data_IF_886271428302
#
_entry.id   IF_886271428302
#
_cell.length_a   1.000
_cell.length_b   1.000
_cell.length_c   1.000
_cell.angle_alpha   90.00
_cell.angle_beta   90.00
_cell.angle_gamma   90.00
#
_symmetry.space_group_name_H-M   'P 1'
#
loop_
_entity.id
_entity.type
_entity.pdbx_description
1 polymer ?
#
# COMPACT_ATOMS: atom_id res chain seq x y z
N UNK A 1 -5.44 -5.93 8.81
CA UNK A 1 -4.55 -5.47 7.82
C UNK A 1 -2.72 -5.93 7.48
N UNK A 2 -2.37 -5.56 8.53
CA UNK A 2 -1.03 -5.13 8.61
C UNK A 2 -0.34 -7.20 8.65
N UNK A 3 -1.76 -8.51 9.35
CA UNK A 3 -1.39 -9.64 9.82
C UNK A 3 -1.11 -10.28 8.20
N UNK A 4 -2.30 -9.80 7.31
CA UNK A 4 -2.44 -10.50 5.71
C UNK A 4 -1.48 -10.28 5.16
N UNK A 5 -1.11 -9.04 5.39
CA UNK A 5 0.20 -8.29 4.42
C UNK A 5 1.54 -9.17 5.02
N UNK A 6 2.08 -9.00 6.13
CA UNK A 6 2.92 -9.52 6.35
C UNK A 6 2.98 -11.33 6.14
N UNK A 7 2.02 -12.13 5.63
CA UNK A 7 2.48 -12.84 5.11
C UNK A 7 2.38 -13.47 3.51
N UNK A 8 2.15 -12.16 3.19
CA UNK A 8 2.44 -11.87 1.71
C UNK A 8 3.71 -11.39 1.31
N UNK A 9 4.73 -10.64 2.44
CA UNK A 9 5.46 -10.15 2.14
C UNK A 9 6.70 -9.90 3.59
N UNK A 10 7.63 -9.59 3.06
CA UNK A 10 8.75 -9.31 4.33
C UNK A 10 8.66 -7.94 4.65
N UNK A 11 7.54 -7.51 6.12
CA UNK A 11 7.76 -5.97 6.28
C UNK A 11 8.71 -5.87 7.35
N UNK A 12 8.91 -4.48 7.11
CA UNK A 12 9.67 -3.77 8.46
C UNK A 12 9.71 -4.41 9.81
N UNK A 13 10.20 -4.39 10.58
CA UNK A 13 10.13 -4.43 11.98
C UNK A 13 9.17 -3.28 12.96
N UNK A 14 9.36 -2.35 12.20
CA UNK A 14 8.61 -1.22 13.19
C UNK A 14 7.18 -1.35 12.62
N UNK A 15 6.44 0.17 13.20
CA UNK A 15 5.11 0.15 12.64
C UNK A 15 4.60 0.89 12.15
N UNK A 16 3.73 1.15 11.04
CA UNK A 16 3.38 1.79 9.92
C UNK A 16 3.39 3.14 9.98
N UNK A 17 4.34 3.68 9.66
CA UNK A 17 4.09 5.58 10.07
C UNK A 17 2.15 5.65 9.55
N UNK A 18 2.06 5.34 8.44
CA UNK A 18 0.13 5.79 8.16
C UNK A 18 0.32 4.41 7.30
N UNK A 19 -1.68 4.23 7.69
CA UNK A 19 -2.45 3.49 6.83
C UNK A 19 -3.37 4.29 6.29
N UNK A 20 -3.27 4.46 4.80
CA UNK A 20 -4.70 5.40 4.27
C UNK A 20 -5.39 4.29 3.38
N UNK A 21 -6.62 4.34 3.51
CA UNK A 21 -7.54 3.70 2.52
C UNK A 21 -7.93 4.41 0.98
N UNK A 22 -7.91 3.91 0.25
CA UNK A 22 -7.44 5.02 -0.79
C UNK A 22 -9.53 5.27 -1.17
N UNK A 23 -9.46 6.87 -1.37
CA UNK A 23 -11.18 6.74 -1.99
C UNK A 23 -10.81 7.35 -3.61
N UNK A 24 -9.97 8.01 -3.48
CA UNK A 24 -9.61 8.65 -4.95
C UNK A 24 -8.46 8.56 -6.21
N UNK A 25 -8.78 7.40 -6.32
CA UNK A 25 -7.49 6.73 -7.39
C UNK A 25 -7.35 7.26 -8.36
N UNK A 26 -7.75 8.65 -9.28
CA UNK A 26 -7.62 9.28 -9.99
C UNK A 26 -6.69 9.79 -9.53
N UNK A 27 -6.83 11.02 -8.74
CA UNK A 27 -5.90 11.94 -8.09
C UNK A 27 -4.40 11.52 -7.26
N UNK A 28 -4.87 10.01 -7.03
CA UNK A 28 -3.33 9.51 -6.25
C UNK A 28 -2.04 8.87 -7.90
N UNK A 29 -2.93 8.36 -8.82
CA UNK A 29 -2.49 8.28 -10.02
C UNK A 29 -1.70 9.59 -10.70
N UNK A 30 -2.42 10.41 -10.71
CA UNK A 30 -1.78 12.23 -11.23
C UNK A 30 -0.50 12.14 -10.29
N UNK A 31 -0.47 12.11 -8.96
CA UNK A 31 0.92 12.39 -7.95
C UNK A 31 1.83 11.71 -8.28
N UNK A 32 1.39 10.18 -8.41
CA UNK A 32 3.19 9.47 -8.43
C UNK A 32 2.48 8.44 -9.48
N UNK A 33 3.77 7.65 -10.25
CA UNK A 33 3.40 6.49 -11.15
C UNK A 33 3.65 5.08 -10.05
N UNK A 34 4.42 5.42 -8.88
CA UNK A 34 3.98 4.82 -7.63
C UNK A 34 2.28 4.28 -7.89
N UNK A 35 1.76 4.72 -8.19
CA UNK A 35 0.37 5.01 -7.62
C UNK A 35 -0.68 4.42 -9.35
N UNK A 36 0.00 3.78 -10.26
CA UNK A 36 -0.45 3.49 -11.35
C UNK A 36 -1.98 2.72 -11.31
N UNK A 37 -1.65 1.72 -10.70
CA UNK A 37 -2.35 -0.13 -10.15
C UNK A 37 -3.37 0.56 -9.56
N UNK A 38 -3.21 1.46 -8.06
CA UNK A 38 -3.99 1.71 -6.88
C UNK A 38 -5.38 1.46 -7.69
N UNK A 39 -6.06 1.40 -6.82
CA UNK A 39 -7.60 0.80 -7.27
C UNK A 39 -8.66 1.82 -5.84
N UNK A 40 -9.88 2.54 -6.15
CA UNK A 40 -10.87 2.75 -4.82
C UNK A 40 -10.80 1.44 -4.20
N UNK A 41 -10.60 1.22 -2.80
CA UNK A 41 -11.08 0.41 -1.65
C UNK A 41 -9.66 -0.36 -1.48
N UNK A 42 -8.34 -0.26 -1.76
CA UNK A 42 -7.04 -0.43 -1.74
C UNK A 42 -6.75 0.49 -0.57
N UNK A 43 -5.65 0.34 -0.11
CA UNK A 43 -4.62 0.43 1.29
C UNK A 43 -3.25 0.64 0.87
N UNK A 44 -2.75 1.77 1.28
CA UNK A 44 -1.86 2.00 1.34
C UNK A 44 -0.91 2.12 2.58
N UNK A 45 0.29 1.75 2.80
CA UNK A 45 0.32 1.14 3.98
C UNK A 45 2.33 2.18 3.81
N UNK A 46 2.29 2.86 4.56
CA UNK A 46 3.58 3.79 4.68
C UNK A 46 4.64 3.13 5.72
N UNK A 47 5.49 3.28 5.48
CA UNK A 47 6.95 2.72 6.62
C UNK A 47 7.95 4.23 6.51
N UNK A 48 8.53 4.13 7.29
CA UNK A 48 9.51 5.46 7.36
C UNK A 48 10.20 5.20 5.73
N UNK A 49 10.75 3.91 5.59
CA UNK A 49 11.66 4.20 4.67
C UNK A 49 11.05 3.00 3.08
N UNK A 50 9.38 3.01 3.04
CA UNK A 50 9.07 1.80 2.20
C UNK A 50 7.30 1.99 2.63
N UNK A 51 6.75 1.68 1.31
CA UNK A 51 5.26 2.03 1.61
C UNK A 51 4.69 0.92 0.16
N UNK A 52 3.81 -0.07 0.46
CA UNK A 52 3.17 -0.75 0.45
C UNK A 52 1.96 -0.96 -0.35
N UNK A 53 1.11 -1.05 -1.45
CA UNK A 53 0.25 -1.03 -1.78
C UNK A 53 -0.62 -2.45 -1.69
N UNK A 54 -1.69 -2.49 -0.86
CA UNK A 54 -2.77 -3.97 -0.51
C UNK A 54 -4.00 -3.80 -0.79
N UNK A 55 -4.41 -4.83 -1.93
CA UNK A 55 -5.77 -5.20 -2.32
C UNK A 55 -6.09 -5.86 -1.09
N UNK A 56 -7.26 -5.89 -0.40
CA UNK A 56 -7.82 -6.22 0.79
C UNK A 56 -9.17 -6.86 0.05
N UNK A 57 -9.21 -6.97 -1.12
CA UNK A 57 -10.44 -7.42 -1.80
C UNK A 57 -9.56 -9.13 -2.06
N UNK A 58 -8.55 -8.85 -3.24
CA UNK A 58 -8.29 -9.65 -3.47
C UNK A 58 -7.48 -10.59 -2.86
N UNK A 59 -6.60 -9.74 -1.34
CA UNK A 59 -5.63 -10.24 -0.72
C UNK A 59 -3.99 -10.54 -1.53
N UNK A 60 -3.85 -8.95 -2.31
CA UNK A 60 -2.70 -9.44 -3.43
C UNK A 60 -2.17 -7.69 -2.87
N UNK A 61 -0.69 -7.76 -2.86
CA UNK A 61 0.20 -6.94 -3.19
C UNK A 61 -0.14 -6.38 -4.46
N UNK A 62 -0.14 -5.17 -4.87
CA UNK A 62 -0.81 -4.05 -5.79
C UNK A 62 0.87 -3.81 -6.00
N UNK A 63 1.50 -3.12 -5.08
CA UNK A 63 2.97 -1.98 -5.57
C UNK A 63 3.74 -2.22 -4.35
N UNK A 64 4.85 -2.19 -4.46
CA UNK A 64 5.65 -2.38 -2.67
C UNK A 64 6.96 -1.00 -3.72
N UNK A 65 7.19 -0.55 -2.92
CA UNK A 65 8.66 0.14 -2.88
C UNK A 65 9.47 0.55 -1.69
N UNK A 66 10.84 0.55 -1.81
CA UNK A 66 11.86 0.58 -0.12
C UNK A 66 12.61 2.18 -1.02
N UNK A 67 13.08 2.54 -0.27
CA UNK A 67 13.88 3.50 -0.05
C UNK A 67 15.22 3.04 0.26
#
# INVERSE_FOLDING_TARGET
IIARVAKLTSLPQEEPYEIVRVQDQDDLRKQNPFYKDVKEGDYIIMYKNAAIIYDLRNNTIVAMKRD
#
